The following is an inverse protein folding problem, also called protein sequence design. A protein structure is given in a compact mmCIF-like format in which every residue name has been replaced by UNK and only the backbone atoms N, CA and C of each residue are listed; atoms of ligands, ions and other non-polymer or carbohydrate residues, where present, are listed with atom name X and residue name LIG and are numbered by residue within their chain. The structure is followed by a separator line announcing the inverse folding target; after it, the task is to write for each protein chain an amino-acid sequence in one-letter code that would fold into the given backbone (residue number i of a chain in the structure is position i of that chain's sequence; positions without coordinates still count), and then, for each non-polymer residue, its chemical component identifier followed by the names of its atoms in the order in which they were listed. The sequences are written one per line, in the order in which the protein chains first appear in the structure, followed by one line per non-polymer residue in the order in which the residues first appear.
data_IF_636280410308
#
_entry.id   IF_636280410308
#
_cell.length_a   1.000
_cell.length_b   1.000
_cell.length_c   1.000
_cell.angle_alpha   90.00
_cell.angle_beta   90.00
_cell.angle_gamma   90.00
#
_symmetry.space_group_name_H-M   'P 1'
#
loop_
_entity.id
_entity.type
_entity.pdbx_description
1 polymer ?
#
# COMPACT_ATOMS: atom_id res chain seq x y z
N UNK A 1 13.30 -32.53 -13.49
CA UNK A 1 13.55 -30.94 -12.75
C UNK A 1 12.15 -31.25 -12.73
N UNK A 2 11.82 -31.06 -11.71
CA UNK A 2 9.42 -30.78 -11.47
C UNK A 2 9.32 -29.10 -11.87
N UNK A 3 8.45 -29.20 -12.53
CA UNK A 3 7.99 -27.95 -12.74
C UNK A 3 7.46 -27.08 -11.64
N UNK A 4 7.58 -26.07 -10.75
CA UNK A 4 7.09 -25.03 -9.87
C UNK A 4 5.82 -25.84 -9.60
N UNK A 5 5.30 -26.31 -8.87
CA UNK A 5 3.57 -26.26 -8.50
C UNK A 5 3.15 -25.00 -8.64
N UNK A 6 2.20 -24.14 -9.24
CA UNK A 6 2.23 -23.11 -9.02
C UNK A 6 0.10 -23.02 -8.04
N UNK A 7 0.63 -22.94 -6.74
CA UNK A 7 -0.40 -23.02 -5.63
C UNK A 7 -0.85 -21.89 -6.11
N UNK A 8 -2.36 -22.65 -6.83
CA UNK A 8 -3.68 -22.25 -6.78
C UNK A 8 -3.74 -21.39 -5.62
N UNK A 9 -3.22 -20.30 -5.07
CA UNK A 9 -3.76 -19.44 -3.80
C UNK A 9 -5.18 -19.06 -3.94
N UNK A 10 -6.86 -19.91 -3.98
CA UNK A 10 -7.96 -19.33 -4.33
C UNK A 10 -8.01 -19.01 -2.91
N UNK A 11 -8.06 -17.30 -3.43
CA UNK A 11 -8.42 -16.17 -2.30
C UNK A 11 -9.29 -15.75 -2.17
N UNK A 12 -10.14 -16.96 -1.13
CA UNK A 12 -11.35 -16.78 -0.61
C UNK A 12 -11.09 -15.61 0.45
N UNK A 13 -11.29 -14.16 0.38
CA UNK A 13 -10.95 -12.94 1.48
C UNK A 13 -12.74 -13.27 1.83
N UNK A 14 -13.32 -13.20 3.18
CA UNK A 14 -14.06 -12.86 3.76
C UNK A 14 -14.62 -11.27 3.66
N UNK A 15 -15.67 -10.98 3.04
CA UNK A 15 -16.35 -10.00 2.70
C UNK A 15 -15.86 -8.50 3.30
N UNK A 16 -15.44 -8.81 4.49
CA UNK A 16 -14.13 -7.50 5.83
C UNK A 16 -13.10 -7.40 5.07
N UNK A 17 -12.54 -8.38 4.49
CA UNK A 17 -11.02 -8.54 3.81
C UNK A 17 -11.21 -7.97 2.72
N UNK A 18 -12.21 -8.61 2.17
CA UNK A 18 -12.62 -7.99 0.62
C UNK A 18 -12.86 -6.45 0.29
N UNK A 19 -13.46 -5.83 1.83
CA UNK A 19 -13.63 -4.47 1.79
C UNK A 19 -12.48 -3.69 2.16
N UNK A 20 -11.46 -3.84 3.05
CA UNK A 20 -10.27 -3.69 3.35
C UNK A 20 -9.38 -3.78 1.79
N UNK A 21 -9.51 -4.30 1.92
CA UNK A 21 -8.54 -4.73 0.40
C UNK A 21 -8.99 -3.46 -0.79
N UNK A 22 -10.04 -3.21 -1.10
CA UNK A 22 -10.36 -2.45 -1.90
C UNK A 22 -10.39 -1.02 -1.64
N UNK A 23 -10.31 -0.77 -0.59
CA UNK A 23 -9.77 0.86 0.73
C UNK A 23 -8.08 0.57 0.18
N UNK A 24 -7.44 -0.19 0.71
CA UNK A 24 -6.70 -0.19 -0.03
C UNK A 24 -5.95 0.17 -1.02
N UNK A 25 -6.77 -0.53 -2.13
CA UNK A 25 -6.17 -0.24 -3.48
C UNK A 25 -6.36 1.37 -3.85
N UNK A 26 -7.72 1.90 -3.42
CA UNK A 26 -8.11 3.22 -3.37
C UNK A 26 -6.84 3.82 -2.86
N UNK A 27 -6.68 3.82 -1.72
CA UNK A 27 -5.58 4.67 -1.13
C UNK A 27 -4.24 4.85 -1.63
N UNK A 28 -3.93 3.82 -1.73
CA UNK A 28 -2.37 3.42 -3.01
C UNK A 28 -2.53 4.07 -4.09
N UNK A 29 -3.77 3.91 -5.14
CA UNK A 29 -3.94 4.55 -6.07
C UNK A 29 -3.63 6.39 -6.12
N UNK A 30 -4.64 6.96 -5.14
CA UNK A 30 -4.49 8.37 -4.40
C UNK A 30 -3.14 8.84 -4.32
N UNK A 31 -2.02 7.69 -3.59
CA UNK A 31 -1.50 8.01 -2.91
C UNK A 31 -0.50 8.51 -3.84
N UNK A 32 -0.17 7.72 -4.63
CA UNK A 32 0.92 7.35 -6.07
C UNK A 32 0.70 7.25 -7.11
N UNK A 33 -0.18 6.74 -7.69
CA UNK A 33 -0.31 6.91 -9.02
C UNK A 33 -1.17 8.39 -9.42
N UNK A 34 -2.59 8.90 -8.57
CA UNK A 34 -2.99 10.07 -8.85
C UNK A 34 -2.21 11.11 -8.07
N UNK A 35 -1.56 10.66 -6.79
CA UNK A 35 -0.63 12.16 -6.09
C UNK A 35 -1.65 13.22 -5.65
N UNK A 36 -3.53 12.90 -5.54
CA UNK A 36 -3.95 13.38 -5.39
C UNK A 36 -4.61 13.30 -3.64
N UNK A 37 -3.75 14.53 -2.72
CA UNK A 37 -3.95 14.76 -1.55
C UNK A 37 -5.01 14.66 -0.58
N UNK A 38 -6.12 15.56 -1.31
CA UNK A 38 -7.54 15.70 -0.84
C UNK A 38 -8.07 13.97 -0.61
N UNK A 39 -7.84 13.34 -2.02
CA UNK A 39 -8.95 12.18 -2.25
C UNK A 39 -7.46 10.72 -1.24
N UNK A 40 -6.44 11.00 -0.64
CA UNK A 40 -6.08 10.17 0.10
C UNK A 40 -6.10 10.67 1.61
N UNK A 41 -6.59 12.02 1.95
CA UNK A 41 -6.62 12.00 2.92
C UNK A 41 -8.49 11.60 3.48
N UNK A 42 -8.80 11.62 2.55
CA UNK A 42 -10.42 11.07 2.45
C UNK A 42 -10.51 9.38 2.86
N UNK A 43 -9.74 8.88 2.61
CA UNK A 43 -9.41 7.69 2.87
C UNK A 43 -9.26 6.45 4.20
N UNK A 44 -7.86 8.12 4.63
CA UNK A 44 -7.75 7.75 6.14
C UNK A 44 -9.05 8.19 7.33
N UNK A 45 -8.20 7.78 8.40
CA UNK A 45 -9.47 8.37 9.29
C UNK A 45 -9.22 9.19 10.17
N UNK A 46 -9.66 10.12 10.71
CA UNK A 46 -9.87 11.58 11.09
C UNK A 46 -8.71 12.04 11.97
N UNK A 47 -7.86 11.08 12.86
CA UNK A 47 -6.57 10.99 13.39
C UNK A 47 -5.64 10.47 12.92
N UNK A 48 -5.54 10.57 11.44
CA UNK A 48 -4.84 9.65 10.96
C UNK A 48 -3.33 10.58 11.01
N UNK A 49 -2.39 9.66 11.43
CA UNK A 49 -0.84 9.62 11.16
C UNK A 49 0.22 8.95 10.49
N UNK A 50 0.94 9.78 9.47
CA UNK A 50 1.76 9.23 9.04
C UNK A 50 3.10 9.14 9.70
N UNK A 51 4.29 8.48 10.43
CA UNK A 51 5.42 7.99 10.98
C UNK A 51 6.34 7.32 9.55
N UNK A 52 6.80 8.48 8.95
CA UNK A 52 8.05 8.48 8.33
C UNK A 52 9.06 8.34 8.94
N UNK A 53 9.41 6.43 8.61
CA UNK A 53 10.89 6.51 9.28
C UNK A 53 11.72 5.89 7.87
N UNK A 54 12.65 6.81 7.47
CA UNK A 54 13.63 6.36 7.01
C UNK A 54 14.93 5.64 6.45
N UNK A 55 14.71 4.45 6.46
CA UNK A 55 15.42 3.46 6.41
C UNK A 55 17.07 3.96 5.70
N UNK A 56 17.84 4.55 5.83
CA UNK A 56 19.43 4.65 4.92
C UNK A 56 19.40 6.22 4.70
N UNK A 57 19.03 7.00 5.08
CA UNK A 57 19.22 8.19 4.49
C UNK A 57 20.79 8.32 4.63
N UNK A 58 21.48 8.15 3.64
CA UNK A 58 23.01 8.56 3.75
C UNK A 58 23.31 9.16 2.31
N UNK A 59 24.01 10.16 2.26
CA UNK A 59 24.82 11.03 1.19
C UNK A 59 26.60 10.48 1.69
N UNK A 60 27.00 10.27 0.31
CA UNK A 60 28.19 10.07 0.17
C UNK A 60 29.27 11.32 -0.56
N UNK A 61 29.83 11.74 0.10
CA UNK A 61 30.37 13.23 -0.26
C UNK A 61 29.75 14.33 -0.94
N UNK A 62 30.47 15.54 -1.45
CA UNK A 62 30.02 17.29 -1.44
C UNK A 62 30.31 17.32 -2.98
N UNK A 63 31.21 16.53 -3.59
CA UNK A 63 31.86 16.44 -5.13
C UNK A 63 30.89 15.50 -5.72
#
# INVERSE_FOLDING_TARGET
MAKPEQTDISTNLSPAQETLRKMWEQHVQFEFSTRDTEDTLATMVEDAYVNHIPVLTGGVGRD
#
